data_IF_218989340905
#
_entry.id   IF_218989340905
#
_cell.length_a   1.000
_cell.length_b   1.000
_cell.length_c   1.000
_cell.angle_alpha   90.00
_cell.angle_beta   90.00
_cell.angle_gamma   90.00
#
_symmetry.space_group_name_H-M   'P 1'
#
loop_
_entity.id
_entity.type
_entity.pdbx_description
1 polymer ?
#
# COMPACT_ATOMS: atom_id res chain seq x y z
N UNK A 1 20.38 -22.05 -5.66
CA UNK A 1 19.53 -22.24 -4.71
C UNK A 1 18.18 -21.50 -5.13
N UNK A 2 16.54 -22.57 -4.85
CA UNK A 2 15.98 -21.46 -5.54
C UNK A 2 15.55 -20.47 -4.60
N UNK A 3 14.59 -19.17 -5.41
CA UNK A 3 14.21 -17.78 -4.98
C UNK A 3 13.58 -18.34 -3.59
N UNK A 4 13.79 -17.22 -2.16
CA UNK A 4 12.56 -17.92 -1.20
C UNK A 4 10.83 -17.74 -2.10
N UNK A 5 10.32 -18.16 -0.39
CA UNK A 5 8.41 -17.69 -1.60
C UNK A 5 8.72 -16.48 -1.48
N UNK A 6 7.24 -16.11 -1.77
CA UNK A 6 6.55 -14.71 -1.99
C UNK A 6 5.17 -14.83 -2.18
N UNK A 7 5.06 -13.69 -0.74
CA UNK A 7 3.61 -13.51 -1.04
C UNK A 7 3.37 -12.22 -1.65
N UNK A 8 2.72 -11.47 -2.81
CA UNK A 8 2.33 -10.29 -3.01
C UNK A 8 0.56 -9.84 -2.38
N UNK A 9 0.96 -8.66 -1.84
CA UNK A 9 -0.25 -8.15 -1.62
C UNK A 9 -0.65 -6.79 -2.49
N UNK A 10 -1.86 -6.60 -2.79
CA UNK A 10 -2.43 -5.85 -3.45
C UNK A 10 -3.99 -5.18 -3.00
N UNK A 11 -3.91 -4.65 -2.58
CA UNK A 11 -4.74 -3.38 -2.33
C UNK A 11 -5.97 -3.18 -2.85
N UNK A 12 -7.32 -3.63 -3.28
CA UNK A 12 -7.88 -2.98 -4.56
C UNK A 12 -9.43 -2.09 -3.39
N UNK A 13 -9.62 -1.10 -4.30
CA UNK A 13 -10.59 -0.26 -4.16
C UNK A 13 -11.36 -0.16 -5.10
N UNK A 14 -12.82 -0.19 -5.97
CA UNK A 14 -13.27 -0.33 -7.00
C UNK A 14 -12.55 -0.29 -7.87
N UNK A 15 -11.46 -1.11 -8.90
CA UNK A 15 -10.69 -1.32 -9.63
C UNK A 15 -10.73 -2.13 -10.88
N UNK A 16 -12.52 -2.17 -10.85
CA UNK A 16 -12.89 -2.87 -12.06
C UNK A 16 -12.26 -2.64 -13.74
N UNK A 17 -12.40 -1.55 -13.98
CA UNK A 17 -11.78 -0.88 -15.52
C UNK A 17 -9.84 -0.84 -15.25
N UNK A 18 -9.45 -1.87 -14.34
CA UNK A 18 -7.86 -0.99 -14.35
C UNK A 18 -7.20 -2.86 -13.99
N UNK A 19 -7.93 -3.43 -12.70
CA UNK A 19 -7.26 -4.41 -11.98
C UNK A 19 -6.68 -5.71 -13.09
N UNK A 20 -7.57 -5.67 -13.83
CA UNK A 20 -7.38 -7.24 -14.87
C UNK A 20 -6.15 -7.29 -15.74
N UNK A 21 -5.56 -5.75 -16.52
CA UNK A 21 -4.34 -6.22 -16.64
C UNK A 21 -3.06 -5.94 -16.07
N UNK A 22 -3.26 -5.37 -15.13
CA UNK A 22 -1.99 -5.55 -13.58
C UNK A 22 -1.92 -6.75 -12.88
N UNK A 23 -2.77 -7.30 -12.95
CA UNK A 23 -2.70 -8.79 -12.17
C UNK A 23 -2.25 -10.07 -13.45
N UNK A 24 -3.02 -9.65 -14.54
CA UNK A 24 -2.44 -10.83 -15.56
C UNK A 24 -0.61 -10.38 -16.00
N UNK A 25 -0.53 -9.12 -15.81
CA UNK A 25 1.27 -8.56 -16.18
C UNK A 25 2.09 -9.24 -15.03
N UNK A 26 2.01 -9.04 -14.14
CA UNK A 26 2.43 -9.76 -12.90
C UNK A 26 2.10 -10.99 -12.24
N UNK A 27 1.26 -11.66 -13.00
CA UNK A 27 1.31 -13.16 -13.17
C UNK A 27 1.93 -13.79 -13.73
N UNK A 28 2.27 -13.05 -15.12
CA UNK A 28 2.43 -13.80 -16.34
C UNK A 28 4.17 -13.74 -16.12
N UNK A 29 4.41 -12.22 -15.04
CA UNK A 29 6.10 -12.20 -15.22
C UNK A 29 6.67 -12.96 -14.33
N UNK A 30 6.12 -13.36 -13.16
CA UNK A 30 6.64 -13.76 -12.17
C UNK A 30 6.34 -15.56 -12.98
N UNK A 31 5.22 -16.00 -12.99
CA UNK A 31 5.43 -17.15 -13.76
C UNK A 31 6.64 -17.76 -14.78
N UNK A 32 6.87 -16.19 -15.23
CA UNK A 32 8.06 -17.14 -16.40
C UNK A 32 9.56 -16.10 -15.88
N UNK A 33 9.47 -15.83 -14.28
CA UNK A 33 10.99 -15.29 -13.92
C UNK A 33 11.45 -15.10 -12.94
N UNK A 34 10.73 -15.86 -11.82
CA UNK A 34 10.59 -16.60 -10.79
C UNK A 34 10.91 -17.14 -9.93
N UNK A 35 11.84 -18.27 -9.48
CA UNK A 35 12.12 -19.57 -9.51
C UNK A 35 11.54 -20.61 -8.07
N UNK A 36 11.28 -19.71 -7.34
CA UNK A 36 10.60 -19.87 -5.82
C UNK A 36 8.77 -19.97 -5.83
N UNK A 37 8.50 -20.13 -4.48
CA UNK A 37 7.03 -20.28 -4.35
C UNK A 37 6.52 -18.83 -5.06
N UNK A 38 5.53 -18.23 -5.37
CA UNK A 38 4.58 -17.10 -5.77
C UNK A 38 3.10 -17.14 -5.60
N UNK A 39 3.15 -16.30 -4.74
CA UNK A 39 1.63 -15.99 -4.77
C UNK A 39 1.24 -14.45 -4.40
N UNK A 40 -0.06 -14.33 -5.05
CA UNK A 40 -0.88 -12.98 -5.23
C UNK A 40 -2.30 -13.17 -4.29
N UNK A 41 -2.14 -11.69 -3.20
CA UNK A 41 -3.63 -12.12 -2.55
C UNK A 41 -3.50 -10.43 -3.06
N UNK A 42 -5.38 -10.18 -3.21
CA UNK A 42 -5.88 -9.08 -3.45
C UNK A 42 -7.00 -9.05 -2.68
N UNK A 43 -6.24 -7.75 -1.97
CA UNK A 43 -7.38 -7.12 -0.92
C UNK A 43 -8.44 -6.77 -1.02
N UNK A 44 -9.62 -6.99 -1.43
CA UNK A 44 -11.01 -6.28 -1.63
C UNK A 44 -11.22 -5.21 -0.50
N UNK A 45 -11.43 -4.32 -0.76
CA UNK A 45 -11.67 -2.83 0.39
C UNK A 45 -13.18 -2.45 0.36
N UNK A 46 -13.94 -3.11 0.38
CA UNK A 46 -15.32 -2.61 0.29
C UNK A 46 -15.62 -1.73 -1.01
N UNK A 47 -15.64 -3.41 -2.43
CA UNK A 47 -15.51 -2.27 -3.19
C UNK A 47 -16.92 -3.17 -3.81
N UNK A 48 -17.48 -1.78 -4.52
CA UNK A 48 -18.77 -1.58 -4.73
C UNK A 48 -19.07 -1.96 -6.30
N UNK A 49 -18.29 -1.94 -7.28
CA UNK A 49 -18.26 -2.32 -8.48
C UNK A 49 -17.55 -3.81 -8.80
N UNK A 50 -17.67 -4.16 -9.94
CA UNK A 50 -17.17 -5.43 -9.69
C UNK A 50 -15.70 -5.93 -9.82
N UNK A 51 -14.87 -5.49 -9.35
CA UNK A 51 -13.87 -5.67 -9.09
C UNK A 51 -13.51 -7.26 -8.60
N UNK A 52 -14.12 -7.70 -7.60
CA UNK A 52 -14.35 -9.13 -7.57
C UNK A 52 -14.42 -10.39 -8.25
N UNK A 53 -15.69 -9.59 -9.60
CA UNK A 53 -15.95 -10.77 -10.72
C UNK A 53 -14.82 -10.80 -11.62
N UNK A 54 -13.98 -9.69 -11.31
CA UNK A 54 -13.01 -9.48 -12.65
C UNK A 54 -11.44 -10.54 -11.83
N UNK A 55 -11.22 -10.21 -10.55
CA UNK A 55 -10.06 -10.96 -9.58
C UNK A 55 -10.46 -12.12 -10.02
N UNK A 56 -11.99 -12.67 -9.89
CA UNK A 56 -12.29 -14.42 -9.95
C UNK A 56 -11.80 -15.00 -11.03
N UNK A 57 -12.37 -14.03 -12.25
CA UNK A 57 -12.26 -14.33 -13.27
C UNK A 57 -10.98 -14.58 -14.05
N UNK A 58 -9.71 -13.47 -13.68
CA UNK A 58 -8.10 -13.75 -13.95
C UNK A 58 -7.76 -15.21 -13.32
N UNK A 59 -8.20 -15.33 -11.70
CA UNK A 59 -7.79 -16.13 -10.94
C UNK A 59 -7.92 -17.37 -11.15
N UNK A 60 -9.01 -17.86 -12.20
CA UNK A 60 -8.94 -18.95 -13.06
C UNK A 60 -7.88 -19.29 -13.91
N UNK A 61 -6.87 -18.24 -14.72
CA UNK A 61 -6.49 -18.47 -15.58
C UNK A 61 -4.92 -18.65 -15.36
N UNK A 62 -4.65 -17.85 -13.49
CA UNK A 62 -3.59 -17.93 -13.05
C UNK A 62 -3.92 -18.39 -11.73
N UNK A 63 -3.12 -19.55 -11.17
CA UNK A 63 -3.46 -19.82 -10.30
C UNK A 63 -2.66 -19.44 -9.17
N UNK A 64 -1.61 -19.18 -9.13
CA UNK A 64 -1.07 -18.28 -8.14
C UNK A 64 -2.17 -17.23 -7.83
N UNK A 65 -2.87 -16.53 -8.22
CA UNK A 65 -3.90 -15.28 -7.65
C UNK A 65 -4.95 -15.83 -6.70
N UNK A 66 -4.91 -15.01 -5.69
CA UNK A 66 -6.09 -15.59 -4.89
C UNK A 66 -6.39 -14.32 -4.08
N UNK A 67 -7.52 -14.35 -3.17
CA UNK A 67 -8.36 -13.07 -2.47
C UNK A 67 -8.62 -13.00 -1.26
N UNK A 68 -8.62 -11.67 -0.72
CA UNK A 68 -9.97 -11.71 0.52
C UNK A 68 -11.12 -10.94 0.47
N UNK A 69 -11.86 -10.68 0.61
CA UNK A 69 -13.13 -9.89 0.18
C UNK A 69 -13.57 -9.38 1.69
N UNK A 70 -13.20 -7.97 2.13
CA UNK A 70 -13.73 -7.32 3.26
C UNK A 70 -15.30 -6.24 2.25
N UNK A 71 -16.22 -6.69 2.88
CA UNK A 71 -17.27 -5.89 2.65
C UNK A 71 -17.88 -5.06 3.15
N UNK A 72 -16.84 -4.28 4.16
CA UNK A 72 -16.86 -2.54 4.92
C UNK A 72 -15.66 -2.23 4.13
N UNK A 73 -15.17 -0.86 3.87
CA UNK A 73 -14.03 -0.17 3.27
C UNK A 73 -13.16 0.12 5.07
N UNK A 74 -11.91 -0.42 4.97
CA UNK A 74 -11.06 -0.49 5.79
C UNK A 74 -9.77 0.40 5.50
N UNK A 75 -10.00 0.88 4.48
CA UNK A 75 -8.81 1.73 4.00
C UNK A 75 -7.75 1.05 3.48
N UNK A 76 -6.74 1.95 2.70
CA UNK A 76 -6.01 1.60 2.18
C UNK A 76 -4.88 0.75 2.87
N UNK A 77 -4.44 1.40 3.88
CA UNK A 77 -3.84 0.29 5.45
C UNK A 77 -4.50 0.01 6.03
N UNK A 78 -5.52 -0.30 6.15
CA UNK A 78 -6.28 -1.64 6.86
C UNK A 78 -6.30 -2.79 5.61
N UNK A 79 -6.70 -2.41 4.72
CA UNK A 79 -6.40 -3.44 3.78
C UNK A 79 -4.68 -4.32 3.66
N UNK A 80 -3.72 -3.65 3.54
CA UNK A 80 -2.80 -4.25 4.01
C UNK A 80 -2.31 -4.64 5.63
N UNK A 81 -2.38 -4.60 6.59
CA UNK A 81 -2.23 -4.90 7.78
C UNK A 81 -3.19 -5.99 7.28
N UNK A 82 -4.50 -6.39 7.20
CA UNK A 82 -5.19 -7.81 6.88
C UNK A 82 -4.08 -8.93 6.08
N UNK A 83 -3.42 -8.03 4.85
CA UNK A 83 -2.80 -8.58 4.23
C UNK A 83 -1.46 -9.24 4.63
N UNK A 84 -1.08 -8.23 5.92
CA UNK A 84 0.43 -8.78 6.22
C UNK A 84 -0.03 -9.53 7.27
N UNK A 85 -1.03 -10.07 7.81
CA UNK A 85 -1.58 -10.97 8.83
C UNK A 85 -0.88 -12.38 8.27
N UNK A 86 -1.03 -12.51 6.69
CA UNK A 86 -0.76 -13.80 5.94
C UNK A 86 0.80 -13.97 5.99
N UNK A 87 1.75 -12.85 6.12
CA UNK A 87 3.20 -13.08 6.56
C UNK A 87 3.44 -14.53 6.57
N UNK A 88 3.36 -15.43 7.56
CA UNK A 88 3.56 -16.40 7.88
C UNK A 88 3.82 -17.33 6.25
N UNK A 89 2.76 -17.35 6.09
CA UNK A 89 2.61 -17.83 4.14
C UNK A 89 3.76 -18.23 3.39
N UNK A 90 4.58 -17.27 3.96
CA UNK A 90 5.70 -16.74 2.78
C UNK A 90 7.31 -16.29 3.47
N UNK A 91 8.23 -16.35 2.44
CA UNK A 91 9.78 -15.86 3.47
C UNK A 91 9.52 -14.74 3.21
N UNK A 92 9.00 -14.15 2.13
CA UNK A 92 9.30 -12.53 2.13
C UNK A 92 7.31 -12.51 1.88
N UNK A 93 6.84 -11.07 2.31
CA UNK A 93 5.94 -10.83 1.87
C UNK A 93 5.90 -9.05 1.64
N UNK A 94 5.26 -8.56 0.09
CA UNK A 94 5.21 -7.25 -0.02
C UNK A 94 3.76 -7.10 -0.63
N UNK A 95 3.88 -5.62 -1.03
CA UNK A 95 2.77 -5.00 -1.63
C UNK A 95 2.98 -4.07 -3.20
N UNK A 96 2.29 -4.24 -3.28
CA UNK A 96 2.47 -3.00 -4.99
C UNK A 96 0.52 -2.38 -4.88
N UNK A 97 0.52 -1.18 -5.82
CA UNK A 97 -0.78 -0.44 -5.72
C UNK A 97 -1.56 -1.00 -7.24
N UNK A 98 -2.98 -1.48 -6.75
CA UNK A 98 -3.66 -1.70 -8.01
C UNK A 98 -3.70 -1.56 -9.28
N UNK A 99 -3.11 0.01 -9.64
CA UNK A 99 -2.79 1.07 -10.80
C UNK A 99 -1.98 0.51 -11.49
N UNK A 100 -1.37 -0.15 -11.50
CA UNK A 100 0.02 -0.63 -12.12
C UNK A 100 0.87 0.13 -12.61
N UNK A 101 0.84 0.89 -11.72
CA UNK A 101 2.26 2.28 -11.19
C UNK A 101 3.80 1.51 -11.31
N UNK A 102 3.67 0.70 -10.78
CA UNK A 102 4.93 -0.34 -10.62
C UNK A 102 5.31 -1.58 -11.47
N UNK A 103 5.97 -1.85 -12.36
CA UNK A 103 6.33 -2.11 -13.29
C UNK A 103 6.45 -3.96 -12.60
N UNK A 104 6.03 -5.27 -13.11
CA UNK A 104 6.40 -6.09 -12.07
C UNK A 104 8.11 -5.98 -12.13
N UNK A 105 8.72 -6.22 -12.98
CA UNK A 105 10.13 -6.45 -12.69
C UNK A 105 10.83 -4.91 -11.96
N UNK A 106 10.38 -4.20 -11.78
CA UNK A 106 10.76 -3.04 -10.60
C UNK A 106 10.51 -3.55 -9.44
N UNK A 107 9.53 -4.16 -9.08
CA UNK A 107 9.34 -5.25 -7.92
C UNK A 107 10.01 -6.27 -7.99
N UNK A 108 10.14 -7.20 -8.62
CA UNK A 108 11.40 -8.31 -8.55
C UNK A 108 13.00 -7.72 -8.02
N UNK A 109 13.26 -6.36 -9.04
CA UNK A 109 14.90 -6.11 -8.29
C UNK A 109 14.25 -5.87 -6.76
N UNK A 110 13.64 -4.98 -6.10
CA UNK A 110 13.37 -4.96 -4.57
C UNK A 110 13.73 -6.33 -3.84
N UNK A 111 12.71 -7.28 -4.37
CA UNK A 111 13.08 -9.14 -3.89
C UNK A 111 14.43 -9.51 -3.96
N UNK A 112 15.21 -8.93 -5.16
CA UNK A 112 16.62 -9.59 -5.11
C UNK A 112 17.60 -9.04 -3.85
N UNK A 113 16.90 -7.84 -3.53
CA UNK A 113 18.02 -7.25 -2.64
C UNK A 113 17.63 -7.35 -1.10
N UNK A 114 16.34 -8.05 -0.68
CA UNK A 114 15.85 -8.56 0.48
C UNK A 114 17.26 -9.31 1.37
N UNK A 115 18.16 -9.99 0.38
CA UNK A 115 19.12 -10.74 0.94
C UNK A 115 20.16 -9.71 1.95
N UNK A 116 19.69 -8.53 1.35
CA UNK A 116 21.00 -7.03 2.21
C UNK A 116 19.98 -6.50 3.29
N UNK A 117 18.98 -6.51 3.28
CA UNK A 117 18.19 -5.74 4.21
C UNK A 117 17.05 -6.87 4.99
N UNK A 118 16.15 -5.90 5.53
CA UNK A 118 14.75 -6.73 6.18
C UNK A 118 13.42 -6.35 5.43
N UNK A 119 13.51 -4.88 4.88
CA UNK A 119 12.63 -4.42 4.02
C UNK A 119 13.19 -3.83 3.04
N UNK A 120 12.78 -3.86 1.77
CA UNK A 120 13.24 -2.88 0.80
C UNK A 120 11.91 -2.43 -0.03
N UNK A 121 12.51 -0.98 0.19
CA UNK A 121 11.73 0.12 -0.51
C UNK A 121 11.87 0.52 -2.02
N UNK A 122 11.24 0.84 -2.77
CA UNK A 122 11.10 1.63 -3.87
C UNK A 122 11.18 3.26 -3.92
N UNK A 123 11.72 3.76 -4.33
CA UNK A 123 12.05 5.33 -4.08
C UNK A 123 12.11 6.05 -5.55
N UNK A 124 10.95 7.06 -5.91
CA UNK A 124 11.03 7.39 -6.84
C UNK A 124 11.75 8.45 -7.27
N UNK A 125 12.72 9.44 -5.88
CA UNK A 125 13.23 10.69 -6.02
C UNK A 125 14.76 10.17 -5.73
N UNK A 126 14.96 8.83 -5.51
CA UNK A 126 16.39 8.70 -5.47
C UNK A 126 17.29 8.71 -7.26
N UNK A 127 18.62 9.59 -6.94
CA UNK A 127 19.19 9.07 -8.50
C UNK A 127 18.90 7.82 -8.82
N UNK A 128 18.81 7.27 -11.00
CA UNK A 128 18.52 6.06 -10.80
C UNK A 128 17.66 5.71 -10.98
N UNK A 129 15.85 6.48 -10.71
CA UNK A 129 14.87 5.95 -10.62
C UNK A 129 14.44 6.90 -12.03
N UNK A 130 13.53 5.98 -12.49
CA UNK A 130 12.82 5.71 -13.98
C UNK A 130 11.27 6.51 -13.63
N UNK A 131 10.90 7.65 -14.20
CA UNK A 131 10.11 8.36 -14.03
C UNK A 131 8.98 8.34 -15.62
N UNK A 132 8.32 7.86 -15.92
CA UNK A 132 7.77 7.82 -17.62
C UNK A 132 7.16 8.49 -17.81
N UNK A 133 6.35 9.06 -16.66
CA UNK A 133 5.32 10.58 -16.73
C UNK A 133 5.69 11.77 -15.58
N UNK A 134 5.95 12.94 -16.07
CA UNK A 134 6.36 13.92 -15.12
C UNK A 134 5.06 13.82 -14.32
N UNK A 135 4.47 13.78 -12.60
CA UNK A 135 3.86 14.31 -12.05
C UNK A 135 3.68 15.99 -12.03
N UNK A 136 2.49 16.24 -12.11
CA UNK A 136 1.52 17.74 -12.12
C UNK A 136 2.92 18.65 -10.94
N UNK A 137 3.24 19.47 -11.17
CA UNK A 137 3.94 20.29 -9.97
C UNK A 137 3.56 20.89 -8.39
N UNK A 138 1.70 20.65 -8.68
CA UNK A 138 1.79 20.79 -7.32
C UNK A 138 1.33 19.37 -6.26
N UNK A 139 1.49 18.32 -7.39
CA UNK A 139 1.51 17.20 -6.56
C UNK A 139 3.14 16.80 -6.08
N UNK A 140 4.24 17.50 -6.78
CA UNK A 140 5.61 16.74 -6.49
C UNK A 140 5.45 18.07 -4.99
N UNK A 141 5.24 19.32 -5.28
CA UNK A 141 5.20 19.97 -4.13
C UNK A 141 4.76 19.50 -3.00
N UNK A 142 2.84 19.33 -3.23
CA UNK A 142 2.73 18.68 -1.96
C UNK A 142 3.29 17.30 -1.53
N UNK A 143 3.96 16.44 -1.99
CA UNK A 143 4.77 15.30 -1.69
C UNK A 143 5.83 15.84 -1.29
N UNK A 144 6.48 16.70 -1.37
CA UNK A 144 7.60 17.29 -0.53
C UNK A 144 7.63 18.21 1.14
N UNK A 145 6.78 18.75 0.99
CA UNK A 145 5.88 19.42 2.24
C UNK A 145 5.55 17.92 2.71
N UNK A 146 5.19 17.29 2.87
CA UNK A 146 4.66 16.05 3.76
C UNK A 146 5.93 14.86 3.93
N UNK A 147 6.81 14.89 2.72
CA UNK A 147 8.34 14.07 3.55
C UNK A 147 9.16 15.17 4.60
N UNK A 148 8.90 16.29 4.05
CA UNK A 148 9.62 17.10 5.70
C UNK A 148 9.23 17.16 6.29
N UNK A 149 7.59 17.36 6.45
CA UNK A 149 7.07 17.10 8.25
C UNK A 149 6.97 15.59 8.27
N UNK A 150 6.97 14.61 7.44
CA UNK A 150 7.16 12.63 8.00
C UNK A 150 8.93 13.04 8.70
N UNK A 151 9.68 13.64 7.69
CA UNK A 151 11.08 13.93 8.48
C UNK A 151 11.57 14.54 9.84
N UNK A 152 10.84 15.43 10.01
CA UNK A 152 10.90 16.62 11.23
C UNK A 152 10.26 15.72 12.37
N UNK A 153 9.26 14.86 12.10
CA UNK A 153 8.69 14.25 13.04
C UNK A 153 9.47 12.46 13.64
N UNK A 154 10.15 12.15 12.83
CA UNK A 154 10.53 10.69 12.60
C UNK A 154 11.91 10.78 12.74
N UNK A 155 13.09 11.56 11.89
CA UNK A 155 13.80 11.94 11.55
C UNK A 155 14.70 10.20 10.73
N UNK A 156 13.74 9.60 9.88
CA UNK A 156 14.01 8.35 9.13
C UNK A 156 15.09 8.30 7.91
N UNK A 157 15.66 9.63 7.59
CA UNK A 157 16.44 9.57 6.66
C UNK A 157 15.90 8.52 5.23
N UNK A 158 14.71 8.24 4.98
CA UNK A 158 14.31 7.72 3.95
C UNK A 158 13.30 8.84 3.03
N UNK A 159 14.08 9.19 1.64
CA UNK A 159 13.65 10.38 0.68
C UNK A 159 11.71 9.69 0.73
N UNK A 160 11.66 8.83 -0.10
CA UNK A 160 10.05 8.21 -0.30
C UNK A 160 9.47 7.37 0.73
N UNK A 161 8.86 7.77 1.12
CA UNK A 161 8.44 6.88 2.46
C UNK A 161 7.00 6.24 1.80
N UNK A 162 6.44 7.03 0.69
CA UNK A 162 4.92 6.76 0.25
C UNK A 162 5.01 6.11 -1.26
N UNK A 163 6.33 5.66 -1.77
CA UNK A 163 5.95 4.52 -3.15
C UNK A 163 5.70 3.33 -2.29
N UNK A 164 4.36 2.94 -3.08
CA UNK A 164 3.50 1.55 -2.38
C UNK A 164 4.36 0.22 -2.93
N UNK A 165 5.59 0.72 -3.18
CA UNK A 165 6.35 -1.04 -3.89
C UNK A 165 7.24 -0.98 -2.78
N UNK A 166 6.99 -2.21 -1.79
CA UNK A 166 7.69 -2.38 -0.84
C UNK A 166 7.94 -4.21 -0.81
N UNK A 167 8.68 -4.66 -0.16
CA UNK A 167 9.44 -6.26 0.38
C UNK A 167 9.84 -6.01 1.51
N UNK A 168 9.25 -6.96 2.19
CA UNK A 168 10.04 -7.43 3.64
C UNK A 168 9.85 -8.70 3.75
N UNK A 169 10.87 -9.15 4.78
CA UNK A 169 11.24 -10.56 5.42
C UNK A 169 9.48 -10.76 6.32
N UNK A 170 9.69 -12.17 6.20
CA UNK A 170 8.34 -12.60 7.17
C UNK A 170 9.06 -12.56 8.43
N UNK A 171 9.95 -12.57 9.25
CA UNK A 171 10.22 -12.32 10.52
C UNK A 171 10.14 -10.18 10.98
N UNK A 172 9.96 -9.70 9.67
CA UNK A 172 9.49 -8.13 10.33
C UNK A 172 8.60 -8.05 9.94
N UNK A 173 7.77 -8.51 9.15
CA UNK A 173 6.55 -8.35 8.65
C UNK A 173 5.53 -8.91 10.03
N UNK A 174 6.21 -10.33 10.66
CA UNK A 174 5.19 -10.72 11.97
C UNK A 174 5.52 -9.70 12.93
N UNK A 175 6.92 -9.57 13.52
CA UNK A 175 7.15 -8.31 14.33
C UNK A 175 6.75 -6.98 14.61
N UNK A 176 6.00 -6.42 13.14
CA UNK A 176 5.84 -5.31 13.14
C UNK A 176 4.43 -5.14 13.32
N UNK A 177 3.78 -6.40 12.84
CA UNK A 177 2.80 -6.27 12.57
C UNK A 177 1.67 -5.44 14.16
N UNK A 178 1.53 -6.42 14.83
CA UNK A 178 1.09 -5.72 16.03
C UNK A 178 1.13 -4.04 16.65
N UNK A 179 2.09 -3.10 15.75
CA UNK A 179 2.44 -1.80 15.73
C UNK A 179 1.88 -1.38 14.85
N UNK A 180 0.89 -1.78 13.88
CA UNK A 180 0.51 -0.97 12.49
C UNK A 180 -1.27 -0.80 13.04
N UNK A 181 -1.38 0.49 12.77
CA UNK A 181 -3.01 1.22 13.57
C UNK A 181 -2.70 2.22 13.00
N UNK A 182 -2.33 2.67 11.41
CA UNK A 182 -2.93 3.38 11.21
C UNK A 182 -3.55 2.61 9.30
N UNK A 183 -4.83 2.89 9.08
CA UNK A 183 -5.65 2.32 8.16
C UNK A 183 -5.76 3.22 6.78
N UNK A 184 -5.07 4.21 6.75
CA UNK A 184 -5.31 5.11 5.55
C UNK A 184 -3.74 5.34 4.84
N UNK A 185 -3.83 6.41 4.36
CA UNK A 185 -2.44 6.89 3.33
C UNK A 185 -1.52 6.76 3.87
N UNK A 186 -1.33 7.01 5.01
CA UNK A 186 -0.18 7.08 5.92
C UNK A 186 0.21 5.59 6.57
N UNK A 187 -0.34 4.78 6.33
CA UNK A 187 -0.47 3.32 6.31
C UNK A 187 1.21 3.05 6.10
N UNK A 188 1.97 3.64 5.01
CA UNK A 188 3.44 3.61 4.28
C UNK A 188 4.66 4.17 5.88
N UNK A 189 3.84 5.29 6.56
CA UNK A 189 4.56 6.34 7.04
C UNK A 189 4.96 5.46 8.37
N UNK A 190 3.58 4.74 9.34
CA UNK A 190 3.68 3.42 10.28
C UNK A 190 4.50 2.18 10.15
N UNK A 191 4.96 1.92 8.64
CA UNK A 191 5.08 0.36 8.35
C UNK A 191 6.67 0.88 8.74
N UNK A 192 7.36 2.01 8.13
CA UNK A 192 8.70 2.28 8.10
C UNK A 192 9.05 2.67 9.53
N UNK A 193 8.29 3.57 10.36
CA UNK A 193 8.70 4.03 11.51
C UNK A 193 8.79 2.53 12.60
N UNK A 194 7.79 1.82 12.12
CA UNK A 194 7.74 0.12 12.97
C UNK A 194 8.94 -0.27 12.68
N UNK A 195 9.30 -0.25 11.30
CA UNK A 195 10.42 -1.00 10.98
C UNK A 195 11.81 -0.64 11.71
N UNK A 196 12.08 0.56 11.72
CA UNK A 196 12.99 1.28 12.40
C UNK A 196 12.85 0.98 13.84
N UNK A 197 12.21 1.61 14.52
CA UNK A 197 11.94 0.76 15.62
C UNK A 197 12.31 0.02 16.62
N UNK A 198 11.71 -1.45 15.57
CA UNK A 198 12.03 -2.49 15.71
C UNK A 198 13.60 -3.03 15.95
N UNK A 199 14.47 -1.77 14.79
CA UNK A 199 15.73 -2.46 14.67
C UNK A 199 16.25 -3.08 13.73
N UNK A 200 15.17 -3.11 12.40
CA UNK A 200 15.14 -4.09 11.14
C UNK A 200 16.31 -2.56 10.18
N UNK A 201 16.85 -3.30 9.56
CA UNK A 201 17.11 -2.45 8.51
C UNK A 201 16.58 -2.38 7.16
N UNK A 202 16.33 -1.15 7.08
CA UNK A 202 15.29 -0.63 5.66
C UNK A 202 16.34 -0.28 4.62
N UNK A 203 16.71 -0.50 3.45
CA UNK A 203 17.36 -0.91 2.10
C UNK A 203 16.36 0.34 1.43
N UNK A 204 16.30 1.62 1.09
CA UNK A 204 15.91 2.49 0.33
C UNK A 204 16.35 2.40 -1.22
N UNK A 205 15.70 2.13 -2.44
CA UNK A 205 16.51 1.75 -3.65
C UNK A 205 15.73 2.53 -4.47
N UNK A 206 15.95 3.35 -5.94
CA UNK A 206 15.41 3.46 -6.94
C UNK A 206 14.86 2.93 -7.57
N UNK A 207 13.48 3.25 -8.17
CA UNK A 207 12.81 2.10 -8.97
C UNK A 207 12.04 2.70 -10.14
N UNK A 208 10.93 2.05 -11.10
CA UNK A 208 10.37 2.70 -11.65
C UNK A 208 8.91 2.71 -12.00
N UNK A 209 8.60 3.83 -12.12
CA UNK A 209 7.37 4.45 -11.88
C UNK A 209 6.56 4.50 -12.97
N UNK A 210 5.33 4.92 -13.48
CA UNK A 210 4.51 5.95 -14.47
C UNK A 210 3.39 5.97 -13.66
N UNK A 211 3.40 7.43 -13.48
CA UNK A 211 2.32 7.73 -13.10
C UNK A 211 0.91 7.64 -13.60
N UNK A 212 0.18 7.01 -12.98
CA UNK A 212 -1.11 7.15 -14.33
C UNK A 212 -2.34 7.68 -13.21
N UNK A 213 -2.70 8.48 -14.85
CA UNK A 213 -4.00 9.66 -15.07
C UNK A 213 -5.49 8.83 -14.38
N UNK A 214 -5.99 9.72 -13.29
CA UNK A 214 -7.36 9.54 -12.92
C UNK A 214 -6.84 8.50 -11.50
N UNK A 215 -5.86 8.73 -11.07
CA UNK A 215 -6.26 8.53 -9.44
C UNK A 215 -7.65 9.33 -8.72
N UNK A 216 -7.88 8.26 -7.95
CA UNK A 216 -8.99 8.55 -6.64
C UNK A 216 -8.99 9.86 -5.98
N UNK A 217 -7.01 9.48 -5.88
CA UNK A 217 -7.13 10.44 -4.76
C UNK A 217 -7.27 12.31 -5.06
N UNK A 218 -6.78 12.15 -6.54
CA UNK A 218 -6.87 13.93 -7.47
C UNK A 218 -8.03 14.38 -6.33
N UNK A 219 -9.32 14.36 -6.68
CA UNK A 219 -10.72 14.89 -6.59
C UNK A 219 -11.04 15.49 -5.45
N UNK A 220 -9.76 15.39 -4.10
CA UNK A 220 -10.07 16.01 -2.73
C UNK A 220 -8.48 16.00 -2.04
N UNK A 221 -7.55 16.45 -3.20
CA UNK A 221 -6.03 16.60 -2.22
C UNK A 221 -6.13 17.62 -1.37
N UNK A 222 -6.54 18.14 -1.15
CA UNK A 222 -6.98 19.17 0.45
C UNK A 222 -7.38 18.04 1.44
N UNK A 223 -7.79 17.23 1.56
CA UNK A 223 -8.65 16.64 2.25
C UNK A 223 -7.50 15.15 2.78
N UNK A 224 -7.09 14.63 1.63
CA UNK A 224 -6.19 13.50 1.69
C UNK A 224 -5.33 14.19 2.53
N UNK A 225 -4.24 15.24 1.89
CA UNK A 225 -2.91 15.76 2.56
C UNK A 225 -3.46 16.26 4.17
N UNK A 226 -4.48 16.67 4.58
CA UNK A 226 -5.31 16.62 5.86
C UNK A 226 -5.16 15.51 6.60
N UNK A 227 -5.96 14.39 6.12
CA UNK A 227 -5.92 12.83 6.98
C UNK A 227 -5.02 12.68 7.05
N UNK A 228 -3.76 12.54 6.33
CA UNK A 228 -2.38 12.59 6.22
C UNK A 228 -1.60 12.41 7.21
N UNK A 229 -1.49 13.68 7.17
CA UNK A 229 -1.02 14.79 8.20
C UNK A 229 -1.35 14.63 9.99
N UNK A 230 -2.83 14.53 9.72
CA UNK A 230 -2.82 14.13 11.10
C UNK A 230 -2.79 12.94 11.19
N UNK A 231 -2.57 11.80 10.75
CA UNK A 231 -2.64 10.50 10.43
C UNK A 231 -1.22 10.41 11.14
N UNK A 232 0.08 11.45 10.56
CA UNK A 232 1.28 11.46 11.08
C UNK A 232 1.40 12.13 12.28
N UNK A 233 1.08 12.51 13.01
CA UNK A 233 1.18 13.55 13.99
C UNK A 233 0.25 12.73 15.08
N UNK A 234 -0.65 12.32 15.09
CA UNK A 234 -1.43 11.21 15.82
C UNK A 234 -0.14 9.51 15.93
N UNK A 235 -0.13 9.95 14.69
CA UNK A 235 1.59 8.84 15.08
C UNK A 235 2.62 8.80 15.73
N UNK A 236 2.75 10.01 15.59
CA UNK A 236 3.78 10.46 16.45
C UNK A 236 3.77 10.42 18.04
N UNK A 237 2.10 10.68 18.39
CA UNK A 237 1.69 11.15 19.77
C UNK A 237 1.58 9.74 20.19
N UNK A 238 1.11 8.27 19.36
CA UNK A 238 1.44 7.34 19.93
C UNK A 238 2.82 6.31 19.85
N UNK A 239 3.89 7.06 19.60
CA UNK A 239 4.92 6.85 19.44
C UNK A 239 5.68 7.53 21.03
N UNK A 240 4.83 8.61 21.50
CA UNK A 240 5.46 9.18 22.09
C UNK A 240 5.57 8.69 23.71
N UNK A 241 6.47 9.10 24.76
CA UNK A 241 6.12 8.59 26.04
C UNK A 241 4.85 9.54 26.83
N UNK A 242 4.04 10.54 25.97
CA UNK A 242 2.64 11.18 26.77
C UNK A 242 1.85 10.63 25.85
N UNK A 243 1.83 9.51 25.17
CA UNK A 243 0.54 9.01 24.67
C UNK A 243 -0.31 7.90 25.81
N UNK A 244 -0.12 7.96 27.15
CA UNK A 244 -0.88 7.72 28.14
C UNK A 244 -1.60 8.61 28.42
N UNK A 245 -0.97 10.14 28.56
CA UNK A 245 -1.90 11.40 29.18
C UNK A 245 -3.23 11.36 27.92
N UNK A 246 -2.74 11.06 26.50
CA UNK A 246 -3.71 11.29 25.13
C UNK A 246 -4.62 10.17 25.12
N UNK A 247 -5.02 9.13 25.84
CA UNK A 247 -6.20 8.10 26.24
C UNK A 247 -7.41 9.13 26.30
N UNK A 248 -7.66 9.79 27.17
CA UNK A 248 -8.81 10.85 27.10
C UNK A 248 -9.12 11.05 25.83
N UNK A 249 -8.88 11.67 25.02
CA UNK A 249 -8.96 12.32 23.90
C UNK A 249 -9.18 11.46 22.40
N UNK A 250 -9.04 10.09 22.49
CA UNK A 250 -9.48 9.33 21.47
C UNK A 250 -11.07 8.95 20.92
N UNK A 251 -11.79 9.46 21.92
CA UNK A 251 -13.41 9.67 20.98
C UNK A 251 -13.16 10.98 20.38
N UNK A 252 -12.49 12.25 20.73
CA UNK A 252 -12.58 13.18 19.91
C UNK A 252 -11.48 13.34 18.27
N UNK A 253 -10.49 12.39 18.50
CA UNK A 253 -9.75 12.03 17.34
C UNK A 253 -11.01 10.74 16.82
N UNK A 254 -11.12 10.14 16.93
CA UNK A 254 -12.30 9.12 16.20
C UNK A 254 -13.39 9.95 15.81
N UNK A 255 -13.86 11.36 16.15
CA UNK A 255 -14.74 12.16 16.02
C UNK A 255 -14.38 12.97 14.36
N UNK A 256 -12.74 13.52 14.49
CA UNK A 256 -12.61 14.41 13.93
C UNK A 256 -11.93 13.32 12.45
N UNK A 257 -11.63 12.18 12.65
CA UNK A 257 -11.28 11.04 11.50
C UNK A 257 -12.55 10.76 10.89
N UNK A 258 -13.62 10.50 11.41
CA UNK A 258 -15.09 10.07 10.44
C UNK A 258 -15.76 11.61 9.96
N UNK A 259 -15.30 13.05 10.57
CA UNK A 259 -15.61 13.85 9.59
C UNK A 259 -14.97 13.83 8.46
N UNK A 260 -13.47 14.43 8.37
CA UNK A 260 -12.46 13.62 7.45
C UNK A 260 -12.47 12.47 6.56
N UNK A 261 -12.99 11.41 7.14
CA UNK A 261 -13.30 10.66 5.52
C UNK A 261 -14.44 10.95 5.27
N UNK A 262 -13.72 10.71 3.76
CA UNK A 262 -14.72 11.26 2.58
C UNK A 262 -16.48 10.38 2.25
N UNK A 263 -17.29 11.17 2.53
CA UNK A 263 -18.33 10.62 2.66
C UNK A 263 -18.35 9.18 1.68
N UNK A 264 -18.85 8.17 1.72
CA UNK A 264 -19.07 7.29 1.08
C UNK A 264 -19.99 8.06 -0.32
N UNK A 265 -19.61 7.65 -1.76
CA UNK A 265 -20.26 8.12 -2.05
C UNK A 265 -21.59 7.26 -2.59
N UNK A 266 -23.06 7.50 -2.66
CA UNK A 266 -24.71 6.67 -2.75
C UNK A 266 -23.84 5.64 -4.25
N UNK A 267 -24.39 4.76 -3.78
CA UNK A 267 -23.92 3.72 -4.67
C UNK A 267 -25.33 4.45 -5.92
N UNK A 268 -24.76 4.24 -7.50
CA UNK A 268 -25.90 4.47 -8.11
C UNK A 268 -26.16 3.51 -8.43
N UNK A 269 -27.82 3.28 -8.17
CA UNK A 269 -28.33 2.30 -7.82
C UNK A 269 -28.97 1.82 -9.75
N UNK A 270 -28.91 2.83 -10.90
CA UNK A 270 -29.31 2.77 -11.92
C UNK A 270 -28.28 1.79 -13.12
N UNK A 271 -26.88 1.48 -12.18
CA UNK A 271 -25.65 0.58 -12.55
C UNK A 271 -26.42 -0.79 -12.27
N UNK A 272 -26.95 -1.01 -11.24
CA UNK A 272 -27.34 -2.21 -10.63
C UNK A 272 -28.76 -3.03 -11.26
N UNK A 273 -29.09 -2.53 -12.01
CA UNK A 273 -30.47 -3.08 -12.74
C UNK A 273 -30.80 -3.21 -14.37
N UNK A 274 -29.25 -3.57 -14.64
CA UNK A 274 -29.02 -3.75 -16.23
C UNK A 274 -28.80 -5.29 -16.36
N UNK A 275 -29.97 -6.50 -15.70
CA UNK A 275 -29.91 -7.45 -15.72
C UNK A 275 -31.09 -8.30 -15.09
N UNK A 276 -32.17 -7.82 -16.27
CA UNK A 276 -33.15 -8.75 -16.10
C UNK A 276 -34.57 -7.95 -17.41
N UNK A 277 -34.04 -8.12 -18.74
CA UNK A 277 -35.35 -8.25 -19.35
C UNK A 277 -34.14 -9.22 -20.72
#
# INVERSE_FOLDING_TARGET
MPEPSLLLLIPAYNEEDRIEPVLREIATYFEGNYTGKFQIIVILNGCRDNTLGVVERVAKDHQCISWENHPAPIGKGGALIEGLRLAPLADLVGYVDADGASPPRAFHELVKLTSQADCVIGSRWLPGAVLHQAQPWMRRFTSRCFHLVVESLFWMGIKDTQCPTKVMRRAAAEKIHPHLMIADLAFDVNLIVSMKRAGFKVLEVPTEWTDKVGSKVTASLFRASLTMFLSVVRLRIIYSPVHALTRPLRPLEAWIYRKLRAPHRPVDKSKISGDKA
#
